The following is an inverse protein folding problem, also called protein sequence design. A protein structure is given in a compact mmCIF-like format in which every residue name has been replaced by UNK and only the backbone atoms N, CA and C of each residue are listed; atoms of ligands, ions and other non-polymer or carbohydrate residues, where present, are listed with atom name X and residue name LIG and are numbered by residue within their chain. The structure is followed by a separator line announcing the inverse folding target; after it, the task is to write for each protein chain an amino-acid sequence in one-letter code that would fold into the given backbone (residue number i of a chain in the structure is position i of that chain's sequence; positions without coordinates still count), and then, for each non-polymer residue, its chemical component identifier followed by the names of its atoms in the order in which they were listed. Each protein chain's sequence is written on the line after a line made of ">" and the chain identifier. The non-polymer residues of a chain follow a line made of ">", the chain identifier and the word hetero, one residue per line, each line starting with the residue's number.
data_IF_750443903177
#
_entry.id   IF_750443903177
#
_cell.length_a   1.000
_cell.length_b   1.000
_cell.length_c   1.000
_cell.angle_alpha   90.00
_cell.angle_beta   90.00
_cell.angle_gamma   90.00
#
_symmetry.space_group_name_H-M   'P 1'
#
loop_
_entity.id
_entity.type
_entity.pdbx_description
1 polymer ?
#
# COMPACT_ATOMS: atom_id res chain seq x y z
N UNK A 1 -18.25 -2.37 -55.62
CA UNK A 1 -18.61 -3.54 -54.49
C UNK A 1 -18.31 -3.25 -53.15
N UNK A 2 -19.52 -3.66 -52.51
CA UNK A 2 -19.77 -4.83 -51.55
C UNK A 2 -18.32 -5.14 -51.05
N UNK A 3 -18.17 -5.38 -49.59
CA UNK A 3 -18.76 -6.10 -48.79
C UNK A 3 -18.42 -5.87 -47.32
N UNK A 4 -19.17 -5.78 -46.36
CA UNK A 4 -19.34 -6.30 -45.09
C UNK A 4 -18.31 -7.06 -44.11
N UNK A 5 -18.30 -7.51 -42.90
CA UNK A 5 -18.48 -8.37 -41.61
C UNK A 5 -17.74 -7.74 -40.78
N UNK A 6 -18.02 -6.71 -39.40
CA UNK A 6 -18.61 -7.27 -38.07
C UNK A 6 -17.72 -8.82 -36.90
N UNK A 7 -17.34 -7.71 -36.50
CA UNK A 7 -17.94 -8.70 -34.93
C UNK A 7 -17.51 -7.47 -33.66
N UNK A 8 -18.26 -7.06 -32.59
CA UNK A 8 -18.83 -7.52 -31.35
C UNK A 8 -17.58 -6.55 -30.69
N UNK A 9 -18.33 -5.58 -30.16
CA UNK A 9 -17.70 -5.28 -28.37
C UNK A 9 -19.24 -4.95 -27.48
N UNK A 10 -19.18 -5.64 -26.41
CA UNK A 10 -20.57 -5.98 -25.59
C UNK A 10 -19.90 -4.96 -24.31
N UNK A 11 -21.48 -3.77 -24.36
CA UNK A 11 -21.10 -2.76 -23.88
C UNK A 11 -22.01 -3.73 -22.28
N UNK A 12 -21.43 -3.01 -21.07
CA UNK A 12 -21.97 -3.45 -19.78
C UNK A 12 -22.47 -2.42 -18.74
N UNK A 13 -23.85 -2.13 -19.25
CA UNK A 13 -24.55 -1.64 -18.37
C UNK A 13 -25.35 -2.31 -17.40
N UNK A 14 -25.56 -1.48 -15.85
CA UNK A 14 -26.43 -1.96 -15.20
C UNK A 14 -27.84 -1.96 -15.56
N UNK A 15 -28.47 -3.33 -15.80
CA UNK A 15 -30.36 -3.54 -15.56
C UNK A 15 -31.25 -3.05 -14.60
N UNK A 16 -32.09 -1.97 -14.82
CA UNK A 16 -32.94 -2.29 -13.92
C UNK A 16 -34.08 -2.94 -13.63
N UNK A 17 -33.82 -3.79 -12.58
CA UNK A 17 -34.93 -4.45 -12.14
C UNK A 17 -36.32 -3.80 -11.73
N UNK A 18 -37.58 -4.19 -12.89
CA UNK A 18 -38.60 -4.45 -12.66
C UNK A 18 -39.32 -5.69 -11.39
N UNK A 19 -39.80 -5.47 -10.53
CA UNK A 19 -40.46 -6.39 -9.48
C UNK A 19 -41.87 -5.77 -9.72
N UNK A 20 -42.59 -6.93 -10.45
CA UNK A 20 -43.94 -7.24 -10.53
C UNK A 20 -43.84 -8.89 -9.71
N UNK A 21 -44.54 -8.67 -8.38
CA UNK A 21 -45.84 -9.68 -7.90
C UNK A 21 -45.85 -9.22 -6.44
N UNK A 22 -47.44 -9.15 -5.88
CA UNK A 22 -47.67 -8.74 -4.98
C UNK A 22 -48.57 -10.43 -4.19
N UNK A 23 -48.00 -9.87 -2.80
CA UNK A 23 -49.57 -10.32 -1.68
C UNK A 23 -48.76 -9.87 -0.48
N UNK A 24 -49.19 -8.98 0.41
CA UNK A 24 -51.25 -8.93 0.14
C UNK A 24 -51.51 -8.74 1.81
N UNK A 25 -52.04 -7.33 2.02
CA UNK A 25 -53.12 -7.46 3.71
C UNK A 25 -53.58 -5.76 3.52
N UNK A 26 -54.64 -5.76 3.21
CA UNK A 26 -56.29 -4.77 3.61
C UNK A 26 -56.00 -4.06 4.86
N UNK A 27 -56.26 -2.89 4.29
CA UNK A 27 -56.80 -1.92 5.76
C UNK A 27 -57.99 -2.36 6.26
N UNK A 28 -58.87 -1.30 6.91
CA UNK A 28 -59.69 -1.32 7.07
C UNK A 28 -60.42 0.56 6.87
N UNK A 29 -60.83 0.81 6.25
CA UNK A 29 -62.13 2.45 6.50
C UNK A 29 -63.48 2.01 7.09
N UNK A 30 -63.64 2.49 7.85
CA UNK A 30 -64.85 3.32 8.13
C UNK A 30 -65.53 4.63 8.29
N UNK A 31 -66.35 5.40 7.60
CA UNK A 31 -66.84 6.53 8.02
C UNK A 31 -67.73 6.35 8.96
N UNK A 32 -68.12 7.66 9.96
CA UNK A 32 -69.71 7.87 9.54
C UNK A 32 -69.97 9.42 9.91
N UNK A 33 -70.74 10.31 9.85
CA UNK A 33 -70.99 11.33 9.58
C UNK A 33 -71.98 11.68 10.70
N UNK A 34 -71.69 13.03 11.39
CA UNK A 34 -73.71 13.42 12.07
C UNK A 34 -73.01 15.12 12.15
N UNK A 35 -73.72 15.94 11.92
CA UNK A 35 -74.10 17.42 11.91
C UNK A 35 -74.25 18.72 13.11
N UNK A 36 -73.53 19.74 12.74
CA UNK A 36 -74.36 21.17 13.29
C UNK A 36 -75.14 21.18 14.97
N UNK A 37 -74.73 21.92 15.35
CA UNK A 37 -75.91 23.64 16.02
C UNK A 37 -74.47 24.71 16.78
N UNK A 38 -74.13 25.75 16.14
CA UNK A 38 -75.11 27.03 16.54
C UNK A 38 -75.23 27.78 17.90
N UNK A 39 -74.45 28.59 18.32
CA UNK A 39 -74.57 29.55 19.32
C UNK A 39 -74.93 30.19 20.51
N UNK A 40 -75.20 30.66 21.40
CA UNK A 40 -74.14 32.17 21.66
C UNK A 40 -73.96 32.42 22.87
N UNK A 41 -73.02 32.90 23.08
CA UNK A 41 -72.59 34.30 24.16
C UNK A 41 -72.67 34.13 25.34
N UNK A 42 -71.90 34.66 26.17
CA UNK A 42 -71.96 36.25 26.97
C UNK A 42 -70.29 36.50 27.44
N UNK A 43 -70.27 37.82 27.30
CA UNK A 43 -70.06 39.05 28.00
C UNK A 43 -68.66 38.79 29.42
N UNK A 44 -67.69 39.65 29.29
CA UNK A 44 -67.16 40.96 30.25
C UNK A 44 -66.39 40.49 31.64
N UNK A 45 -65.30 41.44 31.63
CA UNK A 45 -65.05 41.61 32.96
C UNK A 45 -63.63 41.43 33.69
N UNK A 46 -63.08 42.47 33.64
CA UNK A 46 -62.00 42.66 34.82
C UNK A 46 -61.16 41.76 35.59
N UNK A 47 -59.97 41.84 36.20
CA UNK A 47 -59.22 42.59 36.30
C UNK A 47 -58.14 42.32 36.94
N UNK A 48 -57.19 42.30 37.19
CA UNK A 48 -56.17 42.70 38.58
C UNK A 48 -55.88 41.24 39.42
N UNK A 49 -54.62 41.35 39.34
CA UNK A 49 -53.20 41.03 40.77
C UNK A 49 -53.50 40.07 41.38
N UNK A 50 -52.18 39.42 41.78
CA UNK A 50 -52.40 38.87 43.05
C UNK A 50 -52.35 37.61 44.11
N UNK A 51 -52.23 36.57 44.42
CA UNK A 51 -50.88 36.47 44.81
C UNK A 51 -50.84 35.03 45.27
N UNK A 52 -50.20 34.27 45.14
CA UNK A 52 -49.80 32.81 46.06
C UNK A 52 -48.79 31.48 46.09
N UNK A 53 -47.64 32.00 46.22
CA UNK A 53 -47.05 31.51 47.37
C UNK A 53 -46.65 30.02 47.39
N UNK A 54 -45.20 30.33 47.72
CA UNK A 54 -44.52 28.69 48.09
C UNK A 54 -44.95 27.69 47.46
N UNK A 55 -43.94 27.20 47.15
CA UNK A 55 -44.06 25.51 46.52
C UNK A 55 -42.50 24.59 46.02
N UNK A 56 -41.86 24.59 47.56
CA UNK A 56 -40.45 24.19 47.23
C UNK A 56 -40.76 22.47 47.76
N UNK A 57 -40.50 22.04 46.19
CA UNK A 57 -40.12 20.88 46.51
C UNK A 57 -39.04 20.26 45.75
N UNK A 58 -37.94 20.10 46.71
CA UNK A 58 -37.25 19.03 45.93
C UNK A 58 -37.47 17.72 45.53
N UNK A 59 -36.99 17.53 43.97
CA UNK A 59 -36.50 16.07 43.68
C UNK A 59 -35.60 16.53 42.47
N UNK A 60 -34.31 15.60 43.35
CA UNK A 60 -33.14 15.49 42.57
C UNK A 60 -33.82 14.56 41.28
N UNK A 61 -33.43 15.40 39.86
CA UNK A 61 -32.84 14.23 39.00
C UNK A 61 -31.64 14.36 38.74
N UNK A 62 -30.85 13.42 38.81
CA UNK A 62 -29.10 13.08 38.29
C UNK A 62 -29.65 12.94 36.28
N UNK A 63 -29.70 13.54 35.55
CA UNK A 63 -30.11 13.22 34.32
C UNK A 63 -28.36 13.62 33.59
N UNK A 64 -27.40 12.80 33.39
CA UNK A 64 -26.29 13.27 32.43
C UNK A 64 -26.83 12.35 31.43
N UNK A 65 -26.52 13.79 30.52
CA UNK A 65 -27.31 14.05 29.21
C UNK A 65 -26.55 15.39 28.53
N UNK A 66 -25.61 15.04 28.13
CA UNK A 66 -24.81 15.61 26.76
C UNK A 66 -26.00 15.81 26.15
N UNK A 67 -26.36 17.03 24.77
CA UNK A 67 -26.97 17.07 23.96
C UNK A 67 -28.57 18.01 24.38
N UNK A 68 -28.26 18.97 25.19
CA UNK A 68 -29.07 20.09 25.15
C UNK A 68 -28.68 21.88 25.12
N UNK A 69 -27.49 21.77 23.92
CA UNK A 69 -28.09 23.46 23.43
C UNK A 69 -29.03 23.72 22.26
N UNK A 70 -30.12 24.34 22.68
CA UNK A 70 -31.52 24.88 21.97
C UNK A 70 -32.49 25.53 22.81
N UNK A 71 -32.05 25.77 24.12
CA UNK A 71 -32.78 27.15 24.67
C UNK A 71 -31.89 28.10 24.16
N UNK A 72 -32.34 28.95 22.93
CA UNK A 72 -31.83 30.34 22.58
C UNK A 72 -32.24 30.94 24.25
N UNK A 73 -31.49 31.47 24.99
CA UNK A 73 -31.62 32.81 26.25
C UNK A 73 -31.16 33.97 24.73
N UNK A 74 -32.42 34.36 24.72
CA UNK A 74 -31.95 35.69 23.70
C UNK A 74 -31.17 36.31 24.39
N UNK A 75 -29.89 36.22 23.54
CA UNK A 75 -28.92 37.03 23.40
C UNK A 75 -28.70 38.53 23.54
N UNK A 76 -28.42 39.54 24.61
CA UNK A 76 -28.93 40.45 24.66
C UNK A 76 -27.98 41.61 24.14
N UNK A 77 -28.44 42.34 23.52
CA UNK A 77 -27.37 43.06 22.77
C UNK A 77 -26.47 43.82 23.57
N UNK A 78 -25.36 43.78 23.72
CA UNK A 78 -24.04 43.90 24.33
C UNK A 78 -23.40 45.39 24.17
N UNK A 79 -24.38 45.64 22.92
CA UNK A 79 -24.15 47.00 22.33
C UNK A 79 -24.82 48.23 22.93
N UNK A 80 -24.54 49.26 23.49
CA UNK A 80 -25.28 50.14 24.07
C UNK A 80 -25.65 51.67 23.61
N UNK A 81 -26.95 50.88 22.48
CA UNK A 81 -27.71 51.32 21.75
C UNK A 81 -28.28 52.54 22.41
N UNK A 82 -28.60 53.04 23.54
CA UNK A 82 -29.46 53.59 24.00
C UNK A 82 -28.36 54.84 24.44
N UNK A 83 -27.17 54.73 24.56
CA UNK A 83 -26.12 55.77 24.53
C UNK A 83 -25.79 56.70 23.18
N UNK A 84 -25.60 57.85 23.74
CA UNK A 84 -25.82 59.30 22.44
C UNK A 84 -24.79 58.85 21.99
N UNK A 85 -23.38 58.74 23.24
CA UNK A 85 -22.13 58.57 22.42
C UNK A 85 -21.91 58.03 21.53
N UNK A 86 -22.25 56.64 21.71
CA UNK A 86 -21.67 55.19 21.14
C UNK A 86 -22.83 54.92 19.37
N UNK A 87 -23.85 56.09 19.34
CA UNK A 87 -24.72 55.97 18.43
C UNK A 87 -24.09 56.98 17.68
N UNK A 88 -23.32 58.30 18.01
CA UNK A 88 -22.60 59.29 17.23
C UNK A 88 -21.25 58.92 16.53
N UNK A 89 -20.74 57.54 17.53
CA UNK A 89 -19.39 57.18 16.64
C UNK A 89 -19.75 55.98 16.01
N UNK A 90 -21.21 55.18 15.73
CA UNK A 90 -21.56 54.39 14.72
C UNK A 90 -21.56 55.32 13.37
N UNK A 91 -22.57 56.68 13.54
CA UNK A 91 -22.73 57.41 12.58
C UNK A 91 -21.09 58.20 11.81
N UNK A 92 -20.47 58.14 12.93
CA UNK A 92 -18.90 58.69 12.41
C UNK A 92 -17.91 57.49 11.61
N UNK A 93 -18.11 56.35 12.14
CA UNK A 93 -17.72 54.93 11.11
C UNK A 93 -18.37 55.16 9.92
N UNK A 94 -19.57 54.98 10.03
CA UNK A 94 -20.88 55.10 8.83
C UNK A 94 -20.18 55.81 7.70
N UNK A 95 -20.38 57.27 8.21
CA UNK A 95 -19.67 58.42 7.11
C UNK A 95 -18.61 58.36 6.62
N UNK A 96 -17.71 58.26 7.93
CA UNK A 96 -15.84 58.08 7.01
C UNK A 96 -15.75 56.52 5.74
N UNK A 97 -16.34 55.63 6.20
CA UNK A 97 -16.33 54.17 5.25
C UNK A 97 -16.94 54.70 4.08
N UNK A 98 -18.15 55.61 3.96
CA UNK A 98 -18.66 55.89 3.16
C UNK A 98 -18.11 56.85 1.73
N UNK A 99 -17.48 57.86 2.63
CA UNK A 99 -16.91 58.94 1.48
C UNK A 99 -15.43 58.33 1.54
N UNK A 100 -14.47 57.01 1.84
CA UNK A 100 -13.14 56.66 1.66
C UNK A 100 -13.71 55.45 0.90
N UNK A 101 -14.46 54.97 0.57
CA UNK A 101 -14.58 54.06 -0.48
C UNK A 101 -15.57 54.77 -2.00
N UNK A 102 -15.81 55.49 -2.09
CA UNK A 102 -15.82 56.54 -3.61
C UNK A 102 -17.60 56.50 -3.05
N UNK A 103 -18.54 56.63 -2.18
CA UNK A 103 -20.02 56.64 -2.16
C UNK A 103 -20.30 58.05 -3.22
N UNK A 104 -21.51 57.85 -4.22
CA UNK A 104 -21.53 59.20 -5.19
C UNK A 104 -21.80 60.32 -4.13
N UNK A 105 -22.19 60.61 -3.09
CA UNK A 105 -22.81 61.53 -2.70
C UNK A 105 -21.65 62.05 -1.50
N UNK A 106 -21.54 63.22 -0.94
CA UNK A 106 -20.31 63.58 0.07
C UNK A 106 -21.19 63.94 0.95
N UNK A 107 -21.37 62.83 2.14
CA UNK A 107 -22.30 62.44 3.14
C UNK A 107 -21.62 63.16 4.23
N UNK A 108 -22.17 64.24 5.29
CA UNK A 108 -21.72 64.23 6.69
C UNK A 108 -22.78 63.64 7.71
N UNK A 109 -21.82 64.08 8.83
CA UNK A 109 -22.65 63.04 10.34
C UNK A 109 -23.50 63.87 10.41
N UNK A 110 -24.02 65.28 9.77
CA UNK A 110 -25.09 65.66 9.99
C UNK A 110 -26.24 64.73 9.16
N UNK A 111 -25.69 64.87 7.79
CA UNK A 111 -27.32 64.15 6.86
C UNK A 111 -27.61 62.71 7.59
N UNK A 112 -26.43 62.00 8.12
CA UNK A 112 -26.81 61.10 8.68
C UNK A 112 -27.96 61.07 9.76
N UNK A 113 -28.01 61.80 10.36
CA UNK A 113 -28.67 61.84 12.17
C UNK A 113 -30.21 61.50 11.47
N UNK A 114 -30.59 60.73 11.32
CA UNK A 114 -32.03 59.89 10.91
C UNK A 114 -32.14 60.04 9.24
N UNK A 115 -31.88 59.51 8.74
CA UNK A 115 -31.63 59.31 7.09
C UNK A 115 -33.06 58.95 6.12
N UNK A 116 -33.60 59.77 5.42
CA UNK A 116 -34.86 58.81 4.90
C UNK A 116 -35.01 57.02 4.41
N UNK A 117 -35.90 56.44 4.40
CA UNK A 117 -36.09 55.26 3.60
C UNK A 117 -35.40 54.88 2.55
N UNK A 118 -35.52 56.23 2.05
CA UNK A 118 -34.38 55.88 0.20
C UNK A 118 -33.05 56.23 0.55
N UNK A 119 -32.44 57.11 1.12
CA UNK A 119 -31.29 57.48 1.45
C UNK A 119 -30.97 55.74 2.24
N UNK A 120 -31.41 55.55 2.96
CA UNK A 120 -30.89 54.07 4.09
C UNK A 120 -30.75 53.14 2.68
N UNK A 121 -31.82 52.68 1.84
CA UNK A 121 -31.80 52.07 0.61
C UNK A 121 -30.30 52.07 0.10
N UNK A 122 -30.12 52.58 -0.40
CA UNK A 122 -29.01 53.47 -1.36
C UNK A 122 -27.74 53.13 -0.51
N UNK A 123 -27.31 53.49 0.38
CA UNK A 123 -26.30 53.20 1.77
C UNK A 123 -26.46 51.99 1.91
N UNK A 124 -27.52 51.12 1.85
CA UNK A 124 -27.30 49.39 2.21
C UNK A 124 -26.89 48.89 1.33
N UNK A 125 -27.59 49.41 -0.04
CA UNK A 125 -27.07 48.73 -1.57
C UNK A 125 -25.58 49.14 -1.75
N UNK A 126 -25.12 49.93 -1.29
CA UNK A 126 -23.65 50.40 -1.80
C UNK A 126 -22.84 49.36 -0.70
N UNK A 127 -23.08 49.52 0.28
CA UNK A 127 -22.31 49.05 1.47
C UNK A 127 -22.66 47.31 1.15
N UNK A 128 -23.50 46.81 0.65
CA UNK A 128 -23.80 45.51 0.74
C UNK A 128 -23.57 44.81 -0.93
N UNK A 129 -23.01 45.99 -1.63
CA UNK A 129 -21.97 45.69 -3.02
C UNK A 129 -20.88 45.65 -2.56
N UNK A 130 -20.40 45.50 -1.56
CA UNK A 130 -18.82 44.66 -1.23
C UNK A 130 -18.95 43.53 -1.39
N UNK A 131 -19.93 42.58 -0.79
CA UNK A 131 -19.84 41.23 -0.21
C UNK A 131 -21.04 40.93 -1.41
N UNK A 132 -21.83 41.55 -2.40
CA UNK A 132 -22.51 40.69 -3.28
C UNK A 132 -22.37 41.90 -4.67
N UNK A 133 -21.41 42.05 -5.16
CA UNK A 133 -21.24 43.14 -6.59
C UNK A 133 -22.43 42.97 -7.42
N UNK A 134 -22.87 41.94 -7.89
CA UNK A 134 -24.18 42.22 -8.74
C UNK A 134 -25.93 42.42 -7.91
N UNK A 135 -25.20 43.17 -6.49
CA UNK A 135 -27.12 43.27 -5.49
C UNK A 135 -27.61 44.86 -6.41
N UNK A 136 -28.52 44.35 -6.41
CA UNK A 136 -29.96 45.40 -7.05
C UNK A 136 -30.90 45.76 -6.04
N UNK A 137 -31.24 46.72 -5.41
CA UNK A 137 -32.14 46.73 -4.43
C UNK A 137 -33.45 46.37 -5.08
N UNK A 138 -34.18 45.47 -4.68
CA UNK A 138 -35.49 45.05 -4.67
C UNK A 138 -36.59 46.28 -5.19
N UNK A 139 -37.25 46.40 -5.97
CA UNK A 139 -38.49 47.13 -6.98
C UNK A 139 -39.76 46.55 -6.17
N UNK A 140 -39.95 45.92 -4.57
CA UNK A 140 -40.84 46.12 -3.79
C UNK A 140 -40.09 44.81 -2.97
N UNK A 141 -40.85 45.03 -1.67
CA UNK A 141 -40.65 44.12 -0.17
C UNK A 141 -39.42 44.14 -0.04
N UNK A 142 -38.43 45.72 0.00
CA UNK A 142 -37.64 45.76 0.61
C UNK A 142 -37.37 45.86 2.67
N UNK A 143 -38.96 45.56 2.77
CA UNK A 143 -38.92 45.67 4.08
C UNK A 143 -38.86 44.02 4.85
N UNK A 144 -39.18 43.13 3.78
CA UNK A 144 -38.88 41.92 4.22
C UNK A 144 -37.35 41.24 3.70
N UNK A 145 -36.87 41.86 2.58
CA UNK A 145 -35.37 41.45 2.03
C UNK A 145 -34.61 41.94 2.79
N UNK A 146 -34.55 43.15 3.44
CA UNK A 146 -33.05 43.88 4.31
C UNK A 146 -33.15 42.62 6.00
N UNK A 147 -34.51 42.45 6.30
CA UNK A 147 -33.87 42.01 7.03
C UNK A 147 -33.88 40.33 7.20
N UNK A 148 -33.61 39.71 6.01
CA UNK A 148 -33.57 38.34 5.61
C UNK A 148 -32.32 38.63 5.04
N UNK A 149 -31.93 39.37 4.30
CA UNK A 149 -30.09 39.58 4.01
C UNK A 149 -29.28 40.02 5.52
N UNK A 150 -29.63 40.10 6.37
CA UNK A 150 -28.98 40.35 7.82
C UNK A 150 -29.31 38.71 8.66
N UNK A 151 -30.45 38.38 8.47
CA UNK A 151 -30.30 36.93 8.86
C UNK A 151 -29.76 36.05 8.37
N UNK A 152 -29.23 36.12 7.07
CA UNK A 152 -28.53 34.95 6.39
C UNK A 152 -26.99 35.56 6.20
N UNK A 153 -26.96 36.54 6.66
CA UNK A 153 -25.02 36.71 6.78
C UNK A 153 -25.15 36.57 8.51
N UNK A 154 -25.91 36.70 9.09
CA UNK A 154 -25.82 35.46 10.76
C UNK A 154 -25.90 37.12 11.48
N UNK A 155 -26.63 38.27 11.19
CA UNK A 155 -26.42 38.97 12.04
C UNK A 155 -27.47 38.38 13.36
N UNK A 156 -27.06 39.01 14.63
CA UNK A 156 -27.49 38.04 15.74
C UNK A 156 -28.96 38.96 16.54
N UNK A 157 -28.93 39.78 15.39
CA UNK A 157 -30.20 40.52 16.07
C UNK A 157 -31.55 40.82 15.35
N UNK A 158 -32.52 40.66 15.55
CA UNK A 158 -33.98 40.78 14.32
C UNK A 158 -33.93 41.90 14.27
N UNK A 159 -33.97 42.00 12.96
CA UNK A 159 -34.52 43.75 12.15
C UNK A 159 -35.99 43.15 12.02
N UNK A 160 -36.82 44.46 12.66
CA UNK A 160 -38.42 43.88 12.61
C UNK A 160 -38.64 44.84 11.13
N UNK A 161 -40.26 44.29 10.31
CA UNK A 161 -40.42 44.90 9.06
C UNK A 161 -41.02 45.89 9.30
N UNK A 162 -41.14 46.50 10.42
CA UNK A 162 -41.88 48.20 10.75
C UNK A 162 -40.44 48.65 10.96
N UNK A 163 -39.46 48.14 11.24
CA UNK A 163 -38.17 49.33 11.58
C UNK A 163 -37.62 49.51 10.23
N UNK A 164 -38.24 48.57 9.08
CA UNK A 164 -37.38 49.17 7.66
C UNK A 164 -38.63 50.49 6.99
N UNK A 165 -39.37 50.59 7.57
CA UNK A 165 -40.58 51.59 7.25
C UNK A 165 -40.13 52.70 8.03
N UNK A 166 -39.62 52.67 9.14
CA UNK A 166 -39.16 53.67 9.99
C UNK A 166 -37.57 54.24 10.10
N UNK A 167 -36.79 53.95 9.27
CA UNK A 167 -35.42 53.61 9.42
C UNK A 167 -35.16 54.98 10.30
N UNK A 168 -35.29 56.04 9.62
CA UNK A 168 -34.66 57.18 10.19
C UNK A 168 -35.03 58.10 11.64
N UNK A 169 -36.56 57.51 12.37
CA UNK A 169 -36.62 57.40 13.64
C UNK A 169 -36.18 57.60 14.59
N UNK A 170 -36.17 58.33 15.84
CA UNK A 170 -35.25 58.68 16.83
C UNK A 170 -35.37 57.18 17.69
N UNK A 171 -35.83 56.24 17.64
CA UNK A 171 -36.31 55.42 18.97
C UNK A 171 -35.75 53.82 17.31
N UNK A 172 -35.37 54.48 16.20
CA UNK A 172 -35.40 52.78 15.72
C UNK A 172 -34.02 53.38 14.98
N UNK A 173 -33.22 54.33 14.33
CA UNK A 173 -32.16 54.55 13.97
C UNK A 173 -31.39 53.85 14.67
N UNK A 174 -30.62 53.83 16.09
CA UNK A 174 -29.87 53.98 16.46
C UNK A 174 -29.56 52.08 16.48
N UNK A 175 -30.46 51.53 16.22
CA UNK A 175 -30.52 50.08 16.06
C UNK A 175 -30.11 49.24 14.32
N UNK A 176 -30.68 50.14 13.42
CA UNK A 176 -30.46 50.22 12.12
C UNK A 176 -28.58 50.78 12.25
N UNK A 177 -28.34 52.10 12.35
CA UNK A 177 -26.98 52.20 12.32
C UNK A 177 -25.73 51.22 13.17
N UNK A 178 -26.37 50.56 13.70
CA UNK A 178 -25.79 49.55 14.22
C UNK A 178 -25.45 48.04 13.55
N UNK A 179 -26.46 48.07 12.98
CA UNK A 179 -26.66 47.03 11.74
C UNK A 179 -25.79 47.80 10.84
N UNK A 180 -25.92 48.65 10.23
CA UNK A 180 -24.96 49.30 9.14
C UNK A 180 -23.36 48.81 9.44
N UNK A 181 -22.78 49.47 10.63
CA UNK A 181 -21.50 49.26 11.21
C UNK A 181 -21.25 48.05 10.96
N UNK A 182 -21.92 46.69 11.62
CA UNK A 182 -21.67 45.82 11.90
C UNK A 182 -21.55 45.17 10.40
N UNK A 183 -22.27 45.51 9.93
CA UNK A 183 -22.00 45.25 8.11
C UNK A 183 -20.91 45.25 7.45
N UNK A 184 -19.85 46.82 7.69
CA UNK A 184 -19.01 47.28 7.58
C UNK A 184 -18.00 46.37 7.90
N UNK A 185 -18.25 45.74 9.16
CA UNK A 185 -17.22 45.11 10.38
C UNK A 185 -17.26 43.82 9.43
N UNK A 186 -18.48 43.03 8.98
CA UNK A 186 -18.22 41.86 7.86
C UNK A 186 -17.30 42.10 6.77
N UNK A 187 -17.32 43.30 5.96
CA UNK A 187 -16.75 43.86 5.08
C UNK A 187 -15.67 43.52 5.22
N UNK A 188 -15.11 44.32 6.21
CA UNK A 188 -13.37 44.18 6.65
C UNK A 188 -12.97 43.17 6.88
N UNK A 189 -13.58 42.17 7.30
CA UNK A 189 -13.59 40.53 8.06
C UNK A 189 -13.32 40.06 6.56
N UNK A 190 -13.97 40.46 5.64
CA UNK A 190 -14.10 39.42 4.30
C UNK A 190 -13.09 39.92 3.53
N UNK A 191 -12.21 41.09 3.09
CA UNK A 191 -11.19 41.71 2.96
C UNK A 191 -10.05 41.23 3.48
N UNK A 192 -9.96 41.35 4.44
CA UNK A 192 -8.44 40.49 5.37
C UNK A 192 -8.98 38.85 5.27
N UNK A 193 -9.65 38.32 5.09
CA UNK A 193 -9.85 36.52 4.86
C UNK A 193 -9.51 36.89 2.82
N UNK A 194 -10.19 37.31 2.08
CA UNK A 194 -9.62 37.43 0.75
C UNK A 194 -8.14 38.00 0.52
N UNK A 195 -7.12 38.82 1.68
CA UNK A 195 -6.26 39.48 1.22
C UNK A 195 -4.74 38.27 1.74
N UNK A 196 -5.07 37.47 2.90
CA UNK A 196 -4.36 36.11 2.87
C UNK A 196 -4.55 34.89 2.42
N UNK A 197 -3.86 34.79 1.05
CA UNK A 197 -3.41 33.28 -0.09
C UNK A 197 -3.21 32.29 0.66
N UNK A 198 -2.79 32.60 2.04
CA UNK A 198 -1.88 31.57 2.95
C UNK A 198 -2.66 30.65 3.83
N UNK A 199 -3.50 30.90 4.26
CA UNK A 199 -4.10 30.67 5.35
C UNK A 199 -4.47 29.23 5.08
N UNK A 200 -5.11 28.50 3.62
CA UNK A 200 -5.88 27.44 4.02
C UNK A 200 -4.40 26.55 2.95
N UNK A 201 -3.13 26.84 2.09
CA UNK A 201 -2.21 26.30 1.99
C UNK A 201 -1.73 25.38 2.60
N UNK A 202 -1.63 25.63 4.38
CA UNK A 202 -1.28 24.51 4.96
C UNK A 202 -1.74 23.53 5.62
N UNK A 203 -3.00 23.79 4.99
CA UNK A 203 -3.78 21.91 5.95
C UNK A 203 -3.58 21.17 4.63
N UNK A 204 -2.69 20.91 3.66
CA UNK A 204 -2.43 19.90 2.63
C UNK A 204 -1.11 19.11 2.75
N UNK A 205 -0.82 18.77 4.10
CA UNK A 205 0.29 17.83 3.98
C UNK A 205 -0.24 16.66 4.58
N UNK A 206 -0.55 15.72 2.92
CA UNK A 206 0.02 14.28 3.02
C UNK A 206 -0.84 13.18 3.79
N UNK A 207 -2.38 13.62 3.57
CA UNK A 207 -3.48 12.53 3.56
C UNK A 207 -4.18 12.17 2.64
N UNK A 208 -3.89 10.94 1.94
CA UNK A 208 -4.94 10.66 1.27
C UNK A 208 -5.96 11.08 1.09
N UNK A 209 -7.38 12.00 0.04
CA UNK A 209 -8.39 11.74 0.42
C UNK A 209 -8.90 10.72 0.43
N UNK A 210 -10.19 10.52 0.85
CA UNK A 210 -11.05 9.50 1.59
C UNK A 210 -11.38 8.53 0.15
N UNK A 211 -11.20 8.94 -1.00
CA UNK A 211 -11.35 8.76 -2.55
C UNK A 211 -9.85 8.01 -2.87
N UNK A 212 -8.84 8.07 -1.95
CA UNK A 212 -7.35 7.34 -2.30
C UNK A 212 -6.61 8.19 -3.33
N UNK A 213 -6.98 9.41 -3.80
CA UNK A 213 -6.07 10.20 -4.27
C UNK A 213 -5.15 11.19 -3.58
N UNK A 214 -3.43 10.39 -4.16
CA UNK A 214 -2.41 11.15 -4.20
C UNK A 214 -2.41 12.63 -4.43
N UNK A 215 -1.32 13.31 -3.62
CA UNK A 215 -1.11 14.54 -3.98
C UNK A 215 -2.47 15.41 -4.73
N UNK A 216 -3.70 15.91 -3.53
CA UNK A 216 -5.05 15.97 -4.54
C UNK A 216 -4.83 17.83 -4.47
N UNK A 217 -3.51 18.21 -4.12
CA UNK A 217 -3.48 19.48 -4.52
C UNK A 217 -3.45 19.55 -6.13
N UNK A 218 -2.22 18.79 -6.85
CA UNK A 218 -1.95 18.85 -8.03
C UNK A 218 -3.36 18.40 -8.84
N UNK A 219 -3.85 17.11 -8.14
CA UNK A 219 -5.02 16.91 -8.96
C UNK A 219 -6.00 17.80 -9.13
N UNK A 220 -6.39 18.16 -8.04
CA UNK A 220 -7.36 20.03 -8.28
C UNK A 220 -6.91 21.02 -9.22
N UNK A 221 -5.62 21.16 -9.41
CA UNK A 221 -5.26 22.24 -10.42
C UNK A 221 -5.05 21.62 -11.72
N UNK A 222 -4.87 20.15 -11.70
CA UNK A 222 -5.10 19.76 -13.22
C UNK A 222 -6.40 19.84 -13.78
N UNK A 223 -7.32 19.28 -12.59
CA UNK A 223 -8.80 19.35 -13.04
C UNK A 223 -9.53 20.10 -13.45
N UNK A 224 -9.02 21.30 -12.55
CA UNK A 224 -9.32 22.44 -13.02
C UNK A 224 -9.27 23.54 -14.09
N UNK A 225 -8.02 23.19 -14.67
CA UNK A 225 -7.27 23.41 -15.78
C UNK A 225 -7.88 23.17 -17.05
N UNK A 226 -7.91 21.72 -16.57
CA UNK A 226 -8.51 20.85 -17.73
C UNK A 226 -10.05 21.11 -18.05
N UNK A 227 -11.07 21.09 -16.47
CA UNK A 227 -12.13 21.50 -16.90
C UNK A 227 -12.52 23.00 -17.66
N UNK A 228 -11.74 23.95 -17.26
CA UNK A 228 -11.62 25.51 -18.00
C UNK A 228 -11.64 25.36 -19.84
N UNK A 229 -10.30 24.46 -20.14
CA UNK A 229 -10.09 23.98 -21.34
C UNK A 229 -11.39 22.88 -22.18
N UNK A 230 -12.11 22.31 -21.37
CA UNK A 230 -13.40 21.88 -21.87
C UNK A 230 -14.33 22.89 -21.93
N UNK A 231 -14.66 24.07 -21.21
CA UNK A 231 -15.66 24.59 -21.14
C UNK A 231 -15.47 25.36 -22.18
N UNK A 232 -14.22 25.43 -23.07
CA UNK A 232 -14.07 26.44 -23.93
C UNK A 232 -13.93 25.61 -25.68
N UNK A 233 -14.46 24.51 -25.22
CA UNK A 233 -14.62 23.62 -26.24
C UNK A 233 -13.42 22.90 -27.18
N UNK A 234 -12.57 22.79 -26.02
CA UNK A 234 -11.32 21.59 -26.57
C UNK A 234 -11.69 20.24 -25.88
N UNK A 235 -10.86 19.23 -26.42
CA UNK A 235 -11.13 18.01 -26.20
C UNK A 235 -10.28 17.20 -25.86
N UNK A 236 -8.93 17.84 -26.48
CA UNK A 236 -7.49 17.82 -25.83
C UNK A 236 -6.57 18.13 -25.08
N UNK A 237 -6.47 17.34 -24.00
CA UNK A 237 -5.21 18.08 -22.40
C UNK A 237 -3.96 18.00 -22.56
N UNK A 238 -3.27 17.63 -23.76
CA UNK A 238 -1.73 17.01 -23.98
C UNK A 238 -0.77 17.96 -23.16
N UNK A 239 -1.08 19.50 -23.06
CA UNK A 239 -0.16 20.07 -22.46
C UNK A 239 -0.28 20.42 -20.74
N UNK A 240 -1.48 19.79 -20.38
CA UNK A 240 -2.03 20.06 -19.39
C UNK A 240 -1.33 18.03 -18.51
N UNK A 241 -1.61 17.31 -19.33
CA UNK A 241 -0.81 15.93 -18.75
C UNK A 241 0.55 16.39 -18.48
N UNK A 242 1.34 16.82 -19.96
CA UNK A 242 2.72 17.11 -19.74
C UNK A 242 3.14 17.43 -18.42
N UNK A 243 2.69 19.04 -18.09
CA UNK A 243 3.06 19.47 -16.75
C UNK A 243 2.53 18.68 -15.73
N UNK A 244 1.60 17.75 -15.64
CA UNK A 244 1.18 16.96 -14.20
C UNK A 244 2.75 15.89 -14.26
N UNK A 245 2.74 15.57 -15.28
CA UNK A 245 3.43 14.04 -15.27
C UNK A 245 5.23 14.88 -15.30
N UNK A 246 5.79 16.37 -15.66
CA UNK A 246 6.50 16.95 -15.17
C UNK A 246 6.48 16.83 -13.36
N UNK A 247 5.92 17.46 -12.87
CA UNK A 247 5.24 17.58 -11.63
C UNK A 247 5.22 16.45 -10.66
N UNK A 248 4.77 15.38 -11.08
CA UNK A 248 4.83 13.93 -10.58
C UNK A 248 6.26 13.32 -10.43
N UNK A 249 6.92 13.50 -11.78
CA UNK A 249 8.24 12.81 -11.70
C UNK A 249 9.22 13.50 -10.81
N UNK A 250 9.18 14.71 -10.52
CA UNK A 250 9.72 15.52 -9.41
C UNK A 250 9.91 15.02 -7.93
N UNK A 251 8.04 15.11 -7.80
CA UNK A 251 7.54 14.58 -6.96
C UNK A 251 8.43 13.25 -6.45
N UNK A 252 8.16 12.39 -7.50
CA UNK A 252 8.15 10.77 -7.19
C UNK A 252 10.24 10.69 -7.05
N UNK A 253 10.71 11.96 -7.25
CA UNK A 253 12.46 12.08 -7.70
C UNK A 253 12.91 10.63 -8.33
N UNK A 254 11.57 10.90 -9.21
CA UNK A 254 11.99 9.41 -10.59
C UNK A 254 13.49 9.76 -11.50
N UNK A 255 14.73 9.21 -10.96
CA UNK A 255 15.04 9.45 -12.39
C UNK A 255 15.35 8.33 -13.53
N UNK A 256 14.64 9.01 -14.71
CA UNK A 256 14.96 7.90 -15.52
C UNK A 256 15.81 7.31 -16.05
N UNK A 257 16.74 7.63 -15.62
CA UNK A 257 18.50 7.11 -15.78
C UNK A 257 18.44 6.17 -14.92
N UNK A 258 17.91 6.06 -13.73
CA UNK A 258 18.20 4.89 -12.77
C UNK A 258 16.94 3.76 -13.08
N UNK A 259 15.59 4.33 -13.74
CA UNK A 259 14.89 3.33 -13.98
C UNK A 259 15.16 2.53 -15.34
N UNK A 260 15.47 2.93 -16.16
CA UNK A 260 16.47 2.12 -16.95
C UNK A 260 17.79 1.41 -17.07
N UNK A 261 18.39 1.91 -16.08
CA UNK A 261 19.55 0.83 -15.29
C UNK A 261 19.57 -0.25 -14.68
N UNK A 262 18.36 -0.28 -14.16
CA UNK A 262 17.49 -1.49 -13.29
C UNK A 262 16.71 -2.35 -14.36
N UNK A 263 16.34 -1.55 -15.07
CA UNK A 263 15.59 -2.46 -16.13
C UNK A 263 16.50 -3.18 -17.32
N UNK A 264 17.87 -2.74 -17.18
CA UNK A 264 18.95 -3.49 -18.22
C UNK A 264 19.41 -4.49 -17.20
N UNK A 265 19.59 -4.15 -15.68
CA UNK A 265 19.90 -4.81 -14.67
C UNK A 265 19.20 -6.27 -14.91
N UNK A 266 18.44 -5.71 -14.24
CA UNK A 266 16.95 -7.48 -14.75
C UNK A 266 16.76 -7.68 -15.89
N UNK A 267 17.07 -7.64 -17.11
CA UNK A 267 17.07 -8.02 -18.70
C UNK A 267 18.70 -8.94 -18.50
N UNK A 268 19.86 -8.06 -17.82
CA UNK A 268 20.85 -9.00 -17.66
C UNK A 268 20.86 -10.53 -16.62
N UNK A 269 20.26 -10.31 -15.41
CA UNK A 269 19.64 -11.08 -14.40
C UNK A 269 18.62 -12.23 -14.77
N UNK A 270 17.84 -11.87 -15.93
CA UNK A 270 16.99 -13.21 -16.69
C UNK A 270 17.96 -13.44 -17.54
N UNK A 271 18.35 -13.26 -18.63
CA UNK A 271 19.70 -13.91 -19.46
C UNK A 271 20.40 -14.75 -18.90
N UNK A 272 21.12 -14.18 -17.53
CA UNK A 272 21.78 -15.34 -16.70
C UNK A 272 21.48 -16.49 -15.98
N UNK A 273 19.92 -16.12 -15.27
CA UNK A 273 18.80 -17.45 -14.97
C UNK A 273 18.79 -18.10 -16.14
N UNK A 274 18.34 -18.14 -17.38
CA UNK A 274 18.18 -18.59 -18.74
C UNK A 274 19.32 -19.64 -18.89
N UNK A 275 20.83 -18.82 -18.87
CA UNK A 275 21.71 -19.76 -19.23
C UNK A 275 22.16 -20.71 -18.41
N UNK A 276 21.86 -20.32 -16.60
CA UNK A 276 22.52 -21.08 -15.47
C UNK A 276 21.37 -22.61 -16.20
N UNK A 277 20.00 -21.93 -15.62
CA UNK A 277 18.72 -23.23 -16.48
C UNK A 277 19.39 -24.11 -17.35
N UNK A 278 19.65 -23.51 -18.45
CA UNK A 278 20.26 -24.48 -19.95
C UNK A 278 21.44 -25.16 -19.25
N UNK A 279 22.50 -24.87 -18.58
CA UNK A 279 23.60 -25.50 -18.14
C UNK A 279 23.74 -26.37 -16.93
N UNK A 280 22.03 -25.92 -16.22
CA UNK A 280 22.00 -27.10 -15.41
C UNK A 280 21.19 -28.33 -15.93
N UNK A 281 20.69 -28.27 -17.00
CA UNK A 281 20.10 -29.18 -17.98
C UNK A 281 21.16 -29.92 -18.84
N UNK A 282 22.34 -29.14 -19.06
CA UNK A 282 23.32 -30.04 -20.01
C UNK A 282 24.27 -30.12 -18.73
N UNK A 283 24.62 -30.33 -17.61
CA UNK A 283 25.17 -31.07 -16.70
C UNK A 283 24.23 -32.57 -16.79
N UNK A 284 24.85 -33.54 -17.31
CA UNK A 284 23.53 -34.73 -17.38
C UNK A 284 24.04 -35.68 -16.81
N UNK A 285 22.58 -36.03 -16.23
CA UNK A 285 22.62 -37.40 -15.10
C UNK A 285 23.06 -38.44 -15.93
N UNK A 286 24.16 -38.36 -17.25
CA UNK A 286 24.85 -39.04 -17.46
C UNK A 286 26.01 -39.60 -17.10
N UNK A 287 27.17 -38.44 -17.01
CA UNK A 287 27.80 -38.66 -16.11
C UNK A 287 27.51 -39.44 -15.02
N UNK A 288 26.94 -39.25 -14.24
CA UNK A 288 26.11 -40.05 -13.14
C UNK A 288 26.20 -41.27 -13.51
N UNK A 289 24.91 -41.97 -13.93
CA UNK A 289 24.89 -43.07 -14.76
C UNK A 289 25.85 -43.52 -14.96
N UNK A 290 26.84 -43.08 -15.88
CA UNK A 290 27.99 -44.07 -16.71
C UNK A 290 28.60 -44.50 -15.67
N UNK A 291 28.89 -43.31 -14.41
CA UNK A 291 29.91 -43.96 -13.38
C UNK A 291 28.90 -45.05 -12.31
N UNK A 292 27.87 -44.81 -12.27
CA UNK A 292 27.06 -45.57 -11.31
C UNK A 292 27.08 -47.27 -12.14
N UNK A 293 26.53 -47.02 -13.31
CA UNK A 293 26.91 -48.62 -14.22
C UNK A 293 28.13 -49.25 -13.91
N UNK A 294 28.96 -48.48 -14.41
CA UNK A 294 30.71 -48.69 -14.10
C UNK A 294 30.79 -49.48 -12.82
N UNK A 295 30.51 -49.07 -12.04
CA UNK A 295 30.14 -49.67 -10.60
C UNK A 295 29.59 -50.48 -10.36
N UNK A 296 28.18 -50.62 -10.89
CA UNK A 296 27.27 -51.89 -10.88
C UNK A 296 27.83 -52.86 -11.43
N UNK A 297 28.41 -52.65 -12.68
CA UNK A 297 28.95 -54.28 -13.61
C UNK A 297 30.71 -54.65 -12.90
N UNK A 298 31.45 -53.39 -12.32
CA UNK A 298 32.35 -54.30 -11.60
C UNK A 298 31.94 -54.70 -10.34
N UNK A 299 30.89 -54.54 -9.75
CA UNK A 299 30.56 -55.28 -8.50
C UNK A 299 29.79 -56.87 -8.83
N UNK A 300 29.40 -56.68 -9.89
CA UNK A 300 28.43 -57.86 -10.34
C UNK A 300 29.34 -59.30 -10.91
N UNK A 301 30.22 -58.46 -11.56
CA UNK A 301 31.63 -59.27 -12.15
C UNK A 301 32.33 -60.08 -11.09
N UNK A 302 32.65 -59.01 -9.84
CA UNK A 302 33.73 -59.78 -8.83
C UNK A 302 32.66 -60.84 -7.90
N UNK A 303 31.43 -60.51 -7.85
CA UNK A 303 30.20 -61.56 -7.34
C UNK A 303 30.18 -62.94 -8.26
N UNK A 304 30.69 -62.36 -9.47
CA UNK A 304 30.46 -63.75 -10.10
C UNK A 304 31.89 -64.38 -9.94
N UNK A 305 32.77 -63.91 -10.10
CA UNK A 305 34.23 -64.79 -9.84
C UNK A 305 34.48 -65.27 -8.35
N UNK A 306 33.59 -64.77 -7.34
CA UNK A 306 33.63 -65.45 -5.96
C UNK A 306 32.32 -66.26 -6.38
N UNK A 307 31.65 -66.70 -6.54
CA UNK A 307 30.51 -67.67 -6.64
C UNK A 307 31.51 -68.82 -7.74
N UNK A 308 32.15 -68.45 -9.01
CA UNK A 308 32.99 -69.41 -9.36
C UNK A 308 33.84 -70.18 -8.56
N UNK A 309 34.62 -69.20 -8.03
CA UNK A 309 35.30 -70.03 -7.02
C UNK A 309 35.26 -70.76 -5.91
N UNK A 310 34.08 -70.47 -5.23
CA UNK A 310 33.18 -70.87 -4.11
C UNK A 310 32.41 -71.99 -4.95
N UNK A 311 32.40 -72.30 -5.88
CA UNK A 311 31.64 -73.86 -6.92
C UNK A 311 32.83 -74.46 -7.29
N UNK A 312 33.91 -74.31 -7.47
CA UNK A 312 35.28 -74.99 -7.43
C UNK A 312 35.93 -75.79 -6.26
N UNK A 313 35.65 -74.89 -5.16
CA UNK A 313 35.80 -75.43 -3.75
C UNK A 313 34.91 -76.17 -2.93
N UNK A 314 33.11 -76.40 -3.85
CA UNK A 314 32.68 -77.41 -3.40
C UNK A 314 32.79 -78.69 -3.97
N UNK A 315 33.10 -78.61 -5.24
CA UNK A 315 33.64 -79.72 -6.36
C UNK A 315 34.61 -80.39 -5.41
N UNK A 316 35.82 -79.72 -5.14
CA UNK A 316 36.94 -80.47 -4.79
C UNK A 316 36.41 -81.09 -3.18
N UNK A 317 35.99 -80.42 -2.32
CA UNK A 317 35.23 -81.07 -0.56
C UNK A 317 34.62 -82.15 -1.45
N UNK A 318 33.54 -82.22 -2.33
CA UNK A 318 32.56 -83.26 -2.53
C UNK A 318 33.53 -84.58 -3.22
N UNK A 319 34.16 -84.25 -3.76
CA UNK A 319 35.07 -85.53 -4.47
C UNK A 319 36.01 -86.25 -3.62
N UNK A 320 36.62 -85.20 -2.00
CA UNK A 320 37.10 -85.63 -1.66
C UNK A 320 36.65 -86.70 -0.52
N UNK A 321 35.18 -85.76 -0.26
CA UNK A 321 34.54 -86.90 1.06
C UNK A 321 34.04 -87.96 -0.30
N UNK A 322 33.56 -88.11 -0.98
CA UNK A 322 33.54 -89.69 -2.12
C UNK A 322 34.78 -90.42 -2.52
N UNK A 323 35.56 -89.56 -1.88
CA UNK A 323 37.07 -90.96 -1.99
C UNK A 323 37.42 -91.42 -0.67
N UNK A 324 36.82 -90.40 0.03
CA UNK A 324 36.96 -90.75 1.66
C UNK A 324 35.95 -92.28 2.08
N UNK A 325 34.31 -91.41 1.47
CA UNK A 325 33.40 -92.84 1.83
C UNK A 325 34.08 -93.53 0.41
N UNK A 326 34.48 -94.05 -0.01
CA UNK A 326 34.83 -95.19 -1.54
C UNK A 326 35.52 -95.97 -0.34
N UNK A 327 36.75 -95.46 -0.08
CA UNK A 327 38.17 -95.99 0.73
C UNK A 327 37.14 -96.46 2.40
N UNK A 328 36.61 -95.44 3.35
CA UNK A 328 35.57 -96.09 4.02
C UNK A 328 34.36 -97.38 4.01
N UNK A 329 33.96 -97.47 3.05
CA UNK A 329 33.01 -98.60 2.66
C UNK A 329 34.51 -99.95 2.76
N UNK A 330 35.63 -99.53 1.89
CA UNK A 330 36.34 -100.68 1.36
C UNK A 330 36.75 -101.16 2.90
N UNK A 331 37.20 -100.52 3.83
CA UNK A 331 37.62 -100.95 5.23
C UNK A 331 36.74 -101.27 6.07
N UNK A 332 35.24 -101.42 5.51
CA UNK A 332 34.05 -101.87 6.37
C UNK A 332 33.69 -100.89 7.63
N UNK A 333 33.60 -99.77 7.32
CA UNK A 333 33.60 -98.83 8.36
C UNK A 333 31.82 -97.45 7.77
N UNK A 334 31.39 -97.76 6.83
CA UNK A 334 30.26 -97.32 6.20
C UNK A 334 29.50 -98.29 5.63
N UNK A 335 28.33 -98.67 5.83
CA UNK A 335 27.54 -98.30 6.82
C UNK A 335 27.47 -98.76 8.19
N UNK A 336 27.11 -97.94 8.93
CA UNK A 336 27.40 -97.77 10.58
C UNK A 336 27.63 -99.58 11.38
N UNK A 337 26.03 -100.38 10.57
CA UNK A 337 26.49 -101.24 10.74
C UNK A 337 27.22 -103.18 10.23
N UNK A 338 28.69 -101.98 9.79
CA UNK A 338 29.67 -102.51 9.04
C UNK A 338 30.75 -102.83 10.32
N UNK A 339 31.34 -104.72 10.17
CA UNK A 339 31.91 -104.72 11.23
C UNK A 339 32.78 -103.86 11.86
N UNK A 340 33.54 -103.24 11.09
CA UNK A 340 34.91 -102.15 11.99
C UNK A 340 34.15 -101.15 12.31
N UNK A 341 33.11 -100.56 11.93
CA UNK A 341 32.14 -99.36 12.38
C UNK A 341 31.57 -99.47 13.94
N UNK A 342 31.40 -100.25 14.53
CA UNK A 342 30.92 -100.70 15.85
C UNK A 342 29.84 -99.55 16.56
N UNK A 343 29.05 -99.53 15.27
CA UNK A 343 27.71 -98.55 15.59
C UNK A 343 27.92 -97.24 15.35
N UNK A 344 29.00 -96.92 14.78
CA UNK A 344 29.69 -95.35 14.49
C UNK A 344 29.17 -94.79 13.12
N UNK A 345 28.30 -93.79 13.02
CA UNK A 345 28.05 -93.49 11.73
C UNK A 345 29.08 -92.64 10.90
N UNK A 346 29.84 -93.11 10.37
CA UNK A 346 31.08 -92.29 9.37
C UNK A 346 30.66 -91.53 7.99
N UNK A 347 29.24 -91.37 8.01
CA UNK A 347 28.89 -91.10 6.77
C UNK A 347 28.68 -89.30 6.73
N UNK A 348 30.19 -88.93 6.52
CA UNK A 348 29.81 -87.27 6.19
C UNK A 348 29.37 -86.56 5.10
N UNK A 349 27.97 -85.70 5.02
CA UNK A 349 26.66 -84.95 5.07
C UNK A 349 27.45 -83.59 5.03
N UNK A 350 27.56 -83.07 4.02
CA UNK A 350 27.98 -81.65 3.95
C UNK A 350 26.74 -80.83 3.21
N UNK A 351 26.24 -80.04 3.82
CA UNK A 351 25.13 -79.34 3.61
C UNK A 351 25.64 -77.91 4.11
N UNK A 352 25.85 -77.04 2.61
CA UNK A 352 26.55 -75.49 2.66
C UNK A 352 25.48 -74.79 2.76
N UNK A 353 23.57 -74.82 3.02
CA UNK A 353 22.40 -74.01 3.14
C UNK A 353 22.43 -74.04 4.36
N UNK A 354 22.95 -74.09 4.90
CA UNK A 354 22.56 -73.57 6.80
C UNK A 354 23.18 -72.50 7.45
N UNK A 355 23.32 -71.43 7.50
CA UNK A 355 23.66 -70.64 8.58
C UNK A 355 24.25 -70.66 9.52
N UNK A 356 24.68 -72.20 10.22
CA UNK A 356 25.35 -72.77 11.73
C UNK A 356 26.01 -73.73 11.81
N UNK A 357 27.32 -73.84 11.28
CA UNK A 357 28.31 -74.26 11.84
C UNK A 357 28.07 -75.71 11.92
N UNK A 358 28.41 -76.29 9.99
CA UNK A 358 28.87 -77.24 9.42
C UNK A 358 30.85 -78.11 10.34
N UNK A 359 31.44 -76.93 10.54
CA UNK A 359 32.72 -76.78 11.07
C UNK A 359 32.74 -77.14 12.84
N UNK A 360 32.09 -77.14 13.35
CA UNK A 360 31.89 -76.94 14.91
C UNK A 360 31.75 -78.76 15.27
N UNK A 361 31.79 -79.24 14.44
CA UNK A 361 32.05 -81.21 14.47
C UNK A 361 33.29 -81.50 14.23
N UNK A 362 34.17 -81.36 13.48
CA UNK A 362 35.81 -82.13 12.93
C UNK A 362 36.68 -80.83 13.91
N UNK A 363 36.43 -79.75 14.72
CA UNK A 363 37.61 -79.08 14.95
C UNK A 363 38.07 -79.40 16.33
N UNK A 364 37.65 -80.61 16.82
CA UNK A 364 38.10 -81.09 18.10
C UNK A 364 38.84 -81.75 17.97
N UNK A 365 39.43 -82.37 17.43
CA UNK A 365 40.60 -83.24 16.74
C UNK A 365 42.07 -83.40 16.09
N UNK A 366 41.96 -82.00 15.73
CA UNK A 366 43.03 -81.73 14.99
C UNK A 366 43.93 -80.34 15.21
N UNK A 367 45.15 -79.85 16.05
CA UNK A 367 45.60 -79.00 16.57
C UNK A 367 46.46 -77.92 15.41
N UNK A 368 45.81 -76.55 14.65
CA UNK A 368 46.56 -76.24 13.90
C UNK A 368 47.43 -75.15 14.03
N UNK A 369 48.74 -74.87 14.88
CA UNK A 369 49.70 -74.08 14.76
C UNK A 369 50.53 -73.42 14.16
N UNK A 370 49.93 -73.97 12.49
CA UNK A 370 51.24 -73.25 11.27
C UNK A 370 50.58 -72.31 10.28
N UNK A 371 49.70 -72.29 10.71
CA UNK A 371 48.77 -71.40 9.48
C UNK A 371 48.06 -69.66 9.84
N UNK A 372 48.68 -69.26 11.24
CA UNK A 372 47.92 -67.94 11.84
C UNK A 372 49.54 -67.07 11.22
N UNK A 373 50.62 -67.74 10.86
CA UNK A 373 51.61 -67.05 10.91
C UNK A 373 51.92 -65.98 9.63
N UNK A 374 51.29 -66.97 8.17
CA UNK A 374 51.10 -66.34 6.81
C UNK A 374 50.08 -65.48 6.99
N UNK A 375 49.15 -65.59 7.64
CA UNK A 375 47.52 -64.43 7.49
C UNK A 375 47.74 -63.26 8.35
N UNK A 376 49.07 -63.21 9.29
CA UNK A 376 49.68 -62.28 10.03
C UNK A 376 50.50 -60.67 9.39
N UNK A 377 51.16 -61.78 8.17
CA UNK A 377 52.10 -60.98 7.53
C UNK A 377 51.10 -60.09 6.16
N UNK A 378 50.51 -61.00 5.41
CA UNK A 378 49.23 -59.85 4.44
C UNK A 378 48.49 -58.92 5.36
N UNK A 379 48.19 -59.10 6.58
CA UNK A 379 47.67 -58.19 7.24
C UNK A 379 47.97 -56.94 7.55
N UNK A 380 50.03 -57.22 7.91
CA UNK A 380 50.69 -55.91 7.97
C UNK A 380 50.61 -55.23 6.42
N UNK A 381 51.18 -56.00 5.74
CA UNK A 381 50.98 -55.33 4.02
C UNK A 381 50.04 -54.37 3.84
N UNK A 382 48.95 -55.05 3.98
CA UNK A 382 47.56 -53.98 3.69
C UNK A 382 47.39 -53.13 4.70
N UNK A 383 47.96 -52.97 5.80
CA UNK A 383 47.91 -52.05 6.50
C UNK A 383 48.73 -50.72 6.24
N UNK A 384 49.71 -51.64 5.60
CA UNK A 384 51.06 -50.35 5.29
C UNK A 384 50.55 -49.30 3.90
N UNK A 385 49.79 -50.60 2.95
CA UNK A 385 48.96 -49.59 1.24
C UNK A 385 47.93 -48.46 2.25
N UNK A 386 47.07 -48.86 2.83
CA UNK A 386 46.08 -47.71 3.55
C UNK A 386 46.84 -47.07 3.38
N UNK A 387 48.14 -46.86 5.21
CA UNK A 387 47.96 -45.91 5.25
C UNK A 387 48.91 -44.35 4.38
N UNK A 388 49.53 -44.99 3.39
CA UNK A 388 50.14 -44.62 2.10
C UNK A 388 49.00 -44.03 1.31
N UNK A 389 48.00 -44.58 1.03
CA UNK A 389 46.90 -44.12 0.14
C UNK A 389 46.38 -42.74 1.25
N UNK A 390 46.51 -43.27 2.65
CA UNK A 390 45.72 -41.63 2.83
C UNK A 390 46.34 -40.81 3.48
N UNK A 391 47.93 -40.75 3.17
CA UNK A 391 49.03 -40.01 3.10
C UNK A 391 49.01 -38.70 1.64
N UNK A 392 48.79 -40.09 1.06
CA UNK A 392 48.47 -39.34 -0.29
C UNK A 392 47.48 -38.51 -0.72
N UNK A 393 46.05 -38.56 -0.35
CA UNK A 393 45.27 -38.28 -0.42
C UNK A 393 45.25 -36.88 0.22
N UNK A 394 45.25 -36.82 1.59
CA UNK A 394 45.53 -35.69 2.52
C UNK A 394 46.65 -34.73 1.42
N UNK A 395 47.79 -35.26 1.10
CA UNK A 395 48.34 -33.97 0.54
C UNK A 395 48.20 -33.75 -1.08
N UNK A 396 47.23 -34.36 -1.85
CA UNK A 396 46.60 -33.89 -2.97
C UNK A 396 45.39 -32.80 -2.46
N UNK A 397 44.53 -32.92 -1.33
CA UNK A 397 43.90 -32.19 -0.53
C UNK A 397 44.57 -30.57 -0.39
N UNK A 398 45.68 -30.25 0.12
CA UNK A 398 46.12 -29.49 0.56
C UNK A 398 47.04 -28.81 -1.02
N UNK A 399 47.25 -29.64 -2.05
CA UNK A 399 47.75 -28.66 -3.08
C UNK A 399 46.74 -28.50 -3.49
N UNK A 400 45.24 -28.70 -3.58
CA UNK A 400 43.94 -28.34 -3.97
C UNK A 400 43.95 -26.47 -3.19
N UNK A 401 44.15 -26.85 -1.67
CA UNK A 401 43.86 -25.39 -1.56
C UNK A 401 44.95 -24.44 -1.48
N UNK A 402 46.20 -24.94 -1.87
CA UNK A 402 47.23 -23.77 -2.58
C UNK A 402 46.91 -23.64 -3.76
N UNK A 403 46.13 -24.14 -5.10
CA UNK A 403 45.55 -23.65 -5.84
C UNK A 403 44.48 -22.95 -5.89
N UNK A 404 44.16 -23.00 -5.24
CA UNK A 404 42.18 -22.20 -4.98
C UNK A 404 43.22 -21.18 -4.49
N UNK A 405 43.89 -20.79 -3.55
CA UNK A 405 44.82 -19.48 -2.93
C UNK A 405 45.43 -18.44 -3.62
N UNK A 406 45.87 -19.45 -4.52
CA UNK A 406 46.51 -18.44 -6.34
C UNK A 406 45.63 -18.18 -7.04
N UNK A 407 44.05 -18.82 -7.17
CA UNK A 407 43.32 -18.24 -8.37
C UNK A 407 43.04 -16.85 -6.96
N UNK A 408 42.37 -17.13 -5.98
CA UNK A 408 41.63 -16.13 -5.29
C UNK A 408 42.59 -14.65 -5.20
N UNK A 409 44.15 -14.91 -5.43
CA UNK A 409 44.60 -13.85 -5.05
C UNK A 409 44.58 -13.43 -6.66
N UNK A 410 44.67 -13.92 -7.80
CA UNK A 410 44.57 -13.62 -9.30
C UNK A 410 43.55 -13.02 -9.48
N UNK A 411 42.51 -13.17 -9.15
CA UNK A 411 41.14 -12.41 -8.99
C UNK A 411 41.24 -11.10 -8.67
N UNK A 412 41.12 -10.54 -7.12
CA UNK A 412 41.46 -9.70 -6.27
C UNK A 412 42.69 -8.94 -7.46
N UNK A 413 43.75 -9.25 -8.03
CA UNK A 413 44.79 -8.30 -8.70
C UNK A 413 43.98 -8.01 -10.08
N UNK A 414 43.26 -9.15 -10.65
CA UNK A 414 42.21 -8.63 -12.18
C UNK A 414 41.31 -7.59 -11.86
N UNK A 415 40.75 -7.23 -10.37
CA UNK A 415 39.34 -6.64 -10.30
C UNK A 415 40.40 -5.05 -9.74
N UNK A 416 41.28 -5.28 -9.11
CA UNK A 416 42.13 -3.86 -9.10
C UNK A 416 42.54 -3.35 -10.17
N UNK A 417 42.56 -4.10 -11.16
CA UNK A 417 43.38 -3.33 -12.65
C UNK A 417 41.83 -2.93 -13.40
N UNK A 418 41.10 -3.68 -13.39
CA UNK A 418 39.42 -3.29 -13.90
C UNK A 418 39.35 -2.09 -13.37
N UNK A 419 39.03 -2.00 -11.81
CA UNK A 419 38.79 -0.61 -11.39
C UNK A 419 39.62 1.19 -11.72
N UNK A 420 41.24 0.21 -12.00
CA UNK A 420 42.21 1.50 -12.48
C UNK A 420 41.79 1.69 -14.22
N UNK A 421 41.71 0.91 -14.75
CA UNK A 421 40.89 0.74 -16.02
C UNK A 421 39.80 2.15 -16.39
N UNK A 422 38.49 1.58 -15.46
CA UNK A 422 37.68 2.59 -15.33
C UNK A 422 37.40 3.16 -15.06
N UNK A 423 38.31 3.83 -14.07
CA UNK A 423 39.22 5.67 -13.58
C UNK A 423 39.65 6.07 -14.35
N UNK A 424 40.63 5.46 -15.17
CA UNK A 424 41.10 6.12 -16.59
C UNK A 424 40.04 6.12 -18.09
N UNK A 425 39.52 5.48 -17.97
CA UNK A 425 38.29 5.83 -19.21
C UNK A 425 37.23 7.13 -18.76
N UNK A 426 37.11 6.78 -17.05
CA UNK A 426 35.94 8.34 -17.25
C UNK A 426 36.62 9.14 -16.66
N UNK A 427 37.90 9.47 -16.36
CA UNK A 427 38.67 10.47 -16.78
C UNK A 427 38.82 11.25 -18.16
N UNK A 428 39.45 10.50 -19.18
CA UNK A 428 39.30 11.15 -20.34
C UNK A 428 38.02 11.22 -21.21
N UNK A 429 37.22 10.23 -20.33
CA UNK A 429 35.55 11.20 -21.03
C UNK A 429 35.04 12.51 -20.38
N UNK A 430 35.48 12.61 -18.93
CA UNK A 430 35.47 13.75 -18.68
C UNK A 430 35.84 14.85 -19.27
N UNK A 431 37.35 14.92 -19.78
CA UNK A 431 38.20 15.87 -20.71
C UNK A 431 37.25 16.30 -21.97
N UNK A 432 37.23 15.00 -22.05
CA UNK A 432 36.77 14.61 -23.62
C UNK A 432 34.98 15.74 -23.96
N UNK A 433 34.45 15.38 -22.30
CA UNK A 433 33.43 16.63 -22.70
C UNK A 433 32.99 17.63 -22.40
N UNK A 434 34.37 18.20 -21.71
CA UNK A 434 34.77 19.61 -21.09
C UNK A 434 35.10 20.31 -22.43
N UNK A 435 36.19 19.63 -23.18
CA UNK A 435 36.66 20.28 -24.60
C UNK A 435 35.29 20.18 -25.57
N UNK A 436 34.33 19.44 -25.57
CA UNK A 436 32.97 19.74 -26.18
C UNK A 436 32.30 20.88 -25.92
N UNK A 437 31.57 20.81 -24.84
CA UNK A 437 31.38 22.01 -24.00
C UNK A 437 32.04 23.18 -24.52
N UNK A 438 33.17 23.48 -24.33
CA UNK A 438 34.00 24.55 -24.48
C UNK A 438 33.80 24.79 -26.09
N UNK A 439 33.95 23.64 -26.85
CA UNK A 439 33.85 23.95 -28.56
C UNK A 439 32.64 24.81 -29.11
N UNK A 440 31.55 24.06 -28.63
CA UNK A 440 29.74 24.50 -28.43
C UNK A 440 29.93 25.96 -28.31
N UNK A 441 30.50 26.55 -27.03
CA UNK A 441 30.71 27.99 -26.82
C UNK A 441 31.39 28.62 -27.63
N UNK A 442 32.38 28.39 -28.06
CA UNK A 442 33.14 28.96 -29.07
C UNK A 442 32.52 28.98 -30.53
N UNK A 443 31.56 28.31 -30.56
CA UNK A 443 31.04 28.26 -32.04
C UNK A 443 29.29 29.27 -31.86
N UNK A 444 29.56 28.76 -30.72
CA UNK A 444 27.90 29.94 -30.69
C UNK A 444 28.02 31.37 -30.66
N UNK A 445 29.97 31.70 -29.67
CA UNK A 445 30.33 33.54 -30.20
C UNK A 445 30.43 33.76 -31.69
N UNK A 446 31.44 32.32 -32.54
CA UNK A 446 31.52 33.05 -33.54
C UNK A 446 30.32 32.90 -34.60
N UNK A 447 28.85 32.63 -34.19
CA UNK A 447 27.74 32.96 -34.82
C UNK A 447 27.25 34.22 -34.45
N UNK A 448 27.61 34.87 -33.40
CA UNK A 448 26.96 35.86 -32.49
C UNK A 448 27.77 37.46 -32.82
N UNK A 449 29.24 37.49 -33.64
CA UNK A 449 29.77 38.56 -33.77
C UNK A 449 30.04 38.39 -35.51
#
# INVERSE_FOLDING_TARGET
>A
MRRSSVTNRQSLQPLRVQDTNRMGLTTPQAKDRLSKLSMPKTHSGTSERKTSFFGKRASGNRNSQFGAFGASEKIKDPRPLHDKSFIQQCIRQLCEFLNENGYSQTLTVKSLQGPSSKDFLKIFAFIYSFICPNYEIPDSKFEEEIPRVFKELGYPFALSKSSMYTVGAPHTWPQIVAALVWLIDCIKVSCVLKGDDHVFEELQVSEPSEDGIDFNQLFLDYTVKCYQQFMEGRDTFEDNDSEVYSKLKDLYAVEESHVDSLQAEARRLMEEIERLEKDKEREPREVCICSLVCRLLSRSRQLWSTSCCSSKYSNVVETQIAEFHKVARKVRLIPSTAENANGYDFQIECNMDSEQGGLNICRNKINLHSLIGEKRNDTKSHKEEAQKLEETSIQKAEEADEVEKRWTSEIESLEKHRHLLESGVNKSLDEALKDLQKAQQENTLRRNG
#
